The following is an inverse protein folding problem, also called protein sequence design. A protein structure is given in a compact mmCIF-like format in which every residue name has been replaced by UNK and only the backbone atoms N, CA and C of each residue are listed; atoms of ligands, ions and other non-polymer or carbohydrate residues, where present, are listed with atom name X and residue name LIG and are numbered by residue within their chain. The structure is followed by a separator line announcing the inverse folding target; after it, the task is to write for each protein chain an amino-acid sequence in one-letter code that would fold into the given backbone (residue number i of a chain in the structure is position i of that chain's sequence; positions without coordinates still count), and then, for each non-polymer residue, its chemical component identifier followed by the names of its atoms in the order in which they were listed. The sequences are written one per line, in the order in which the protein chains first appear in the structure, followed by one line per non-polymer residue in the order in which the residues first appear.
data_IF_244471677153
#
_entry.id   IF_244471677153
#
_cell.length_a   1.000
_cell.length_b   1.000
_cell.length_c   1.000
_cell.angle_alpha   90.00
_cell.angle_beta   90.00
_cell.angle_gamma   90.00
#
_symmetry.space_group_name_H-M   'P 1'
#
loop_
_entity.id
_entity.type
_entity.pdbx_description
1 polymer ?
#
# COMPACT_ATOMS: atom_id res chain seq x y z
N UNK A 1 -5.76 12.54 7.38
CA UNK A 1 -6.43 12.51 8.93
C UNK A 1 -6.04 11.49 10.48
N UNK A 2 -5.66 12.29 10.98
CA UNK A 2 -5.25 11.04 12.24
C UNK A 2 -6.70 10.56 12.76
N UNK A 3 -5.94 9.36 13.22
CA UNK A 3 -7.69 8.56 13.61
C UNK A 3 -8.09 9.28 14.86
N UNK A 4 -8.07 10.43 15.70
CA UNK A 4 -8.68 11.30 16.18
C UNK A 4 -10.14 12.25 15.34
N UNK A 5 -9.05 12.28 14.46
CA UNK A 5 -10.36 13.76 13.84
C UNK A 5 -11.36 13.22 13.30
N UNK A 6 -11.72 12.24 12.61
CA UNK A 6 -13.12 11.07 12.39
C UNK A 6 -13.90 11.13 13.70
N UNK A 7 -13.26 10.69 14.43
CA UNK A 7 -14.27 10.38 15.96
C UNK A 7 -14.57 11.42 16.22
N UNK A 8 -14.07 13.00 16.08
CA UNK A 8 -14.43 13.68 16.68
C UNK A 8 -15.27 14.80 15.97
N UNK A 9 -15.37 15.04 14.15
CA UNK A 9 -16.07 14.58 13.44
C UNK A 9 -17.75 14.01 13.77
N UNK A 10 -17.78 12.47 13.81
CA UNK A 10 -18.45 11.96 14.16
C UNK A 10 -19.12 12.41 15.48
N UNK A 11 -18.29 12.72 16.58
CA UNK A 11 -19.48 13.04 17.83
C UNK A 11 -19.92 14.56 17.45
N UNK A 12 -19.01 15.40 16.66
CA UNK A 12 -20.43 16.44 16.44
C UNK A 12 -21.03 16.45 15.70
N UNK A 13 -21.36 15.34 14.48
CA UNK A 13 -22.44 15.54 13.47
C UNK A 13 -23.40 14.89 14.53
N UNK A 14 -22.82 13.96 15.31
CA UNK A 14 -24.08 13.39 15.84
C UNK A 14 -25.00 13.68 17.09
N UNK A 15 -23.97 14.37 18.14
CA UNK A 15 -24.12 15.32 18.89
C UNK A 15 -24.27 13.91 20.09
N UNK A 16 -23.58 12.60 19.70
CA UNK A 16 -23.00 11.71 20.60
C UNK A 16 -21.85 11.74 20.75
N UNK A 17 -21.79 11.35 22.52
CA UNK A 17 -20.50 11.28 23.22
C UNK A 17 -19.75 10.15 22.54
N UNK A 18 -18.32 9.96 22.04
CA UNK A 18 -17.92 9.08 21.64
C UNK A 18 -16.81 8.79 22.44
N UNK A 19 -16.71 7.65 23.44
CA UNK A 19 -15.38 6.95 24.70
C UNK A 19 -14.61 6.22 23.69
N UNK A 20 -13.40 6.95 24.48
CA UNK A 20 -12.16 6.66 23.54
C UNK A 20 -11.42 5.59 24.62
N UNK A 21 -11.80 4.85 24.48
CA UNK A 21 -10.66 3.51 25.20
C UNK A 21 -9.55 3.30 24.69
N UNK A 22 -8.24 3.34 25.48
CA UNK A 22 -6.74 3.71 24.98
C UNK A 22 -5.95 2.39 25.91
N UNK A 23 -5.44 1.44 25.41
CA UNK A 23 -4.37 0.48 26.51
C UNK A 23 -3.39 1.72 26.47
N UNK A 24 -2.93 1.11 27.84
CA UNK A 24 -1.61 2.16 28.94
C UNK A 24 -1.10 2.09 27.84
N UNK A 25 -0.20 1.04 26.38
CA UNK A 25 0.85 1.34 26.11
C UNK A 25 0.69 1.66 24.68
N UNK A 26 1.48 2.12 23.76
CA UNK A 26 0.82 1.68 22.14
C UNK A 26 1.42 0.70 21.53
N UNK A 27 0.91 0.27 19.81
CA UNK A 27 1.45 -0.63 19.48
C UNK A 27 2.90 -1.35 19.83
N UNK A 28 3.80 -0.05 19.71
CA UNK A 28 5.21 -0.55 19.82
C UNK A 28 5.91 -0.92 21.12
N UNK A 29 5.08 -0.21 22.00
CA UNK A 29 5.58 -0.31 23.50
C UNK A 29 4.99 -1.94 23.88
N UNK A 30 4.42 -2.23 23.47
CA UNK A 30 3.48 -3.46 23.34
C UNK A 30 4.47 -4.71 23.03
N UNK A 31 5.38 -4.43 22.08
CA UNK A 31 5.98 -5.26 21.46
C UNK A 31 7.55 -5.21 22.06
N UNK A 32 7.74 -4.44 22.33
CA UNK A 32 8.95 -3.64 23.26
C UNK A 32 9.12 -4.57 24.77
N UNK A 33 7.66 -4.61 25.03
CA UNK A 33 7.56 -5.41 26.45
C UNK A 33 7.36 -6.91 26.19
N UNK A 34 7.48 -7.41 24.98
CA UNK A 34 7.73 -8.98 24.44
C UNK A 34 8.98 -8.89 24.28
N UNK A 35 9.89 -8.42 24.21
CA UNK A 35 11.10 -8.43 23.48
C UNK A 35 11.33 -8.48 22.13
N UNK A 36 10.69 -6.92 21.60
CA UNK A 36 10.80 -7.22 20.25
C UNK A 36 9.65 -8.12 19.24
N UNK A 37 9.19 -9.39 19.83
CA UNK A 37 8.57 -10.62 19.32
C UNK A 37 7.46 -9.52 18.23
N UNK A 38 7.37 -9.96 16.81
CA UNK A 38 6.61 -9.60 16.17
C UNK A 38 5.24 -9.97 16.01
N UNK A 39 4.43 -9.82 15.69
CA UNK A 39 2.82 -10.01 16.01
C UNK A 39 2.91 -10.38 14.40
N UNK A 40 1.66 -12.24 14.37
CA UNK A 40 2.20 -12.54 12.81
C UNK A 40 0.58 -12.89 13.08
N UNK A 41 0.17 -13.90 12.04
CA UNK A 41 -1.22 -14.44 11.80
C UNK A 41 -1.58 -14.98 13.29
N UNK A 42 -0.52 -16.13 12.97
CA UNK A 42 -0.85 -17.35 14.58
C UNK A 42 -0.55 -17.15 15.75
N UNK A 43 0.25 -15.53 15.87
CA UNK A 43 0.42 -14.89 17.10
C UNK A 43 -0.17 -13.61 17.31
N UNK A 44 -1.24 -13.58 17.42
CA UNK A 44 -2.12 -11.94 17.72
C UNK A 44 -2.11 -11.45 18.69
N UNK A 45 -1.24 -11.41 20.00
CA UNK A 45 -1.18 -10.62 21.27
C UNK A 45 -1.29 -9.23 21.03
N UNK A 46 -1.06 -8.66 19.73
CA UNK A 46 -1.37 -7.28 19.68
C UNK A 46 -2.85 -7.69 20.01
N UNK A 47 -3.95 -7.79 19.19
CA UNK A 47 -5.18 -7.81 19.30
C UNK A 47 -5.82 -7.82 20.66
N UNK A 48 -4.96 -9.43 21.21
CA UNK A 48 -5.41 -9.41 22.44
C UNK A 48 -5.38 -8.25 23.83
N UNK A 49 -4.00 -7.44 23.56
CA UNK A 49 -3.54 -6.84 24.98
C UNK A 49 -4.04 -5.34 24.17
N UNK A 50 -3.97 -4.81 22.66
CA UNK A 50 -4.59 -3.57 22.47
C UNK A 50 -5.90 -3.47 22.17
N UNK A 51 -6.41 -4.73 21.95
CA UNK A 51 -8.25 -4.46 21.46
C UNK A 51 -8.99 -5.37 22.86
N UNK A 52 -9.09 -6.54 22.55
CA UNK A 52 -9.95 -7.14 23.23
C UNK A 52 -9.82 -7.02 25.14
N UNK A 53 -8.78 -7.02 25.45
CA UNK A 53 -8.56 -7.34 27.02
C UNK A 53 -9.50 -5.44 27.37
N UNK A 54 -8.47 -3.93 26.99
CA UNK A 54 -9.20 -2.76 27.25
C UNK A 54 -10.52 -2.73 26.53
N UNK A 55 -11.13 -3.19 26.31
CA UNK A 55 -12.48 -3.65 26.12
C UNK A 55 -13.76 -4.61 26.77
N UNK A 56 -13.01 -5.35 27.04
CA UNK A 56 -13.71 -6.28 28.09
C UNK A 56 -13.89 -5.70 30.10
N UNK A 57 -12.37 -4.85 30.16
CA UNK A 57 -12.13 -4.12 31.21
C UNK A 57 -13.62 -3.16 31.07
N UNK A 58 -14.05 -2.18 30.03
CA UNK A 58 -14.50 -1.42 29.57
C UNK A 58 -16.22 -2.01 30.07
N UNK A 59 -16.15 -2.70 29.58
CA UNK A 59 -17.72 -4.07 29.79
C UNK A 59 -18.09 -4.21 30.96
N UNK A 60 -17.27 -4.77 31.74
CA UNK A 60 -17.36 -4.84 33.19
C UNK A 60 -17.57 -3.36 34.18
N UNK A 61 -16.97 -2.42 33.55
CA UNK A 61 -17.25 -1.25 34.69
C UNK A 61 -18.83 -0.72 33.82
N UNK A 62 -19.40 -0.56 32.77
CA UNK A 62 -20.49 -0.45 32.07
C UNK A 62 -21.48 -1.03 32.99
N UNK A 63 -21.16 -3.13 33.19
CA UNK A 63 -22.21 -3.84 34.28
C UNK A 63 -22.44 -2.86 35.54
N UNK A 64 -21.31 -3.29 36.14
CA UNK A 64 -21.12 -2.51 37.57
C UNK A 64 -22.05 -1.21 37.86
N UNK A 65 -21.59 -0.44 36.66
CA UNK A 65 -22.83 1.14 36.38
C UNK A 65 -23.76 0.73 36.63
N UNK A 66 -24.68 -0.18 35.69
CA UNK A 66 -25.69 -0.70 35.02
C UNK A 66 -26.28 -1.79 34.85
N UNK A 67 -26.33 -2.31 36.87
CA UNK A 67 -26.55 -3.61 36.58
C UNK A 67 -27.48 -4.59 36.33
N UNK A 68 -29.07 -3.83 35.82
CA UNK A 68 -29.99 -4.15 35.51
C UNK A 68 -30.15 -3.85 33.97
N UNK A 69 -29.36 -3.63 33.20
CA UNK A 69 -29.67 -3.09 31.82
C UNK A 69 -29.05 -4.16 31.23
N UNK A 70 -29.69 -4.30 30.10
CA UNK A 70 -29.12 -4.99 28.56
C UNK A 70 -28.84 -3.90 27.71
N UNK A 71 -27.51 -4.30 27.28
CA UNK A 71 -26.94 -3.39 26.49
C UNK A 71 -26.20 -4.49 25.01
N UNK A 72 -27.08 -3.27 23.95
CA UNK A 72 -27.05 -3.54 22.44
C UNK A 72 -26.15 -3.07 21.48
N UNK A 73 -25.19 -3.66 21.06
CA UNK A 73 -23.76 -3.66 20.48
C UNK A 73 -24.15 -3.67 18.87
N UNK A 74 -24.09 -2.29 18.38
CA UNK A 74 -24.35 -1.85 17.05
C UNK A 74 -22.96 -2.05 16.18
N UNK A 75 -23.19 -3.04 15.52
CA UNK A 75 -22.11 -3.77 14.64
C UNK A 75 -21.94 -3.24 12.99
N UNK A 76 -21.21 -2.93 12.17
CA UNK A 76 -21.15 -2.74 11.46
C UNK A 76 -21.01 -3.28 9.89
N UNK A 77 -21.29 -4.44 10.14
CA UNK A 77 -20.80 -5.41 9.28
C UNK A 77 -22.11 -5.24 7.87
N UNK A 78 -21.94 -5.23 6.99
CA UNK A 78 -22.39 -5.08 5.79
C UNK A 78 -23.40 -6.21 4.86
N UNK A 79 -24.25 -5.87 4.51
CA UNK A 79 -25.08 -6.65 3.45
C UNK A 79 -24.15 -7.66 2.44
N UNK A 80 -23.21 -7.02 1.78
CA UNK A 80 -22.32 -7.71 0.90
C UNK A 80 -21.21 -8.71 1.94
N UNK A 81 -21.14 -8.66 3.00
CA UNK A 81 -20.50 -9.43 3.99
C UNK A 81 -20.60 -10.91 4.44
N UNK A 82 -21.42 -11.47 3.71
CA UNK A 82 -22.16 -12.43 4.21
C UNK A 82 -20.97 -13.23 4.84
N UNK A 83 -20.13 -13.50 4.83
CA UNK A 83 -19.05 -14.78 5.17
C UNK A 83 -18.68 -14.05 6.34
N UNK A 84 -18.87 -13.10 7.38
CA UNK A 84 -18.58 -12.57 8.50
C UNK A 84 -19.60 -12.59 9.47
N UNK A 85 -18.97 -13.33 10.69
CA UNK A 85 -19.99 -13.08 11.70
C UNK A 85 -19.57 -12.16 13.19
N UNK A 86 -20.31 -11.67 13.51
CA UNK A 86 -19.97 -11.05 15.12
C UNK A 86 -19.35 -11.63 16.28
N UNK A 87 -18.98 -11.05 17.03
CA UNK A 87 -18.52 -11.28 18.13
C UNK A 87 -19.46 -12.11 18.82
N UNK A 88 -19.44 -13.29 19.22
CA UNK A 88 -20.41 -14.46 19.99
C UNK A 88 -19.93 -13.54 21.33
N UNK A 89 -20.60 -13.40 22.46
CA UNK A 89 -20.74 -13.23 23.63
C UNK A 89 -20.95 -14.15 24.48
N UNK A 90 -20.12 -14.45 25.30
CA UNK A 90 -20.36 -15.03 26.60
C UNK A 90 -21.22 -14.33 27.72
N UNK A 91 -21.33 -13.20 28.24
CA UNK A 91 -22.48 -12.44 28.76
C UNK A 91 -23.61 -12.54 28.21
N UNK A 92 -24.71 -12.81 29.22
CA UNK A 92 -26.24 -12.68 28.39
C UNK A 92 -26.68 -11.62 28.91
N UNK A 93 -26.55 -10.84 29.36
CA UNK A 93 -26.81 -9.10 28.67
C UNK A 93 -26.23 -8.45 27.33
N UNK A 94 -25.99 -8.93 26.78
CA UNK A 94 -25.14 -8.01 25.99
C UNK A 94 -25.73 -8.92 24.35
N UNK A 95 -26.60 -8.14 23.41
CA UNK A 95 -27.14 -8.47 22.77
C UNK A 95 -26.57 -7.69 21.30
N UNK A 96 -25.98 -8.71 20.05
CA UNK A 96 -25.06 -7.86 18.70
C UNK A 96 -26.37 -7.78 17.63
N UNK A 97 -26.57 -6.62 17.33
CA UNK A 97 -27.25 -6.23 16.28
C UNK A 97 -26.62 -5.33 15.03
N UNK A 98 -27.11 -5.79 13.78
CA UNK A 98 -26.08 -5.80 12.52
C UNK A 98 -27.13 -4.72 11.39
N UNK A 99 -26.56 -3.65 11.40
CA UNK A 99 -28.18 -2.73 11.08
C UNK A 99 -27.78 -2.58 9.38
N UNK A 100 -26.39 -2.46 9.08
CA UNK A 100 -25.89 -2.29 7.67
C UNK A 100 -26.95 -3.69 7.08
N UNK A 101 -26.54 -4.48 7.45
CA UNK A 101 -26.89 -6.31 6.99
C UNK A 101 -28.30 -6.12 6.75
N UNK A 102 -29.03 -6.15 7.77
CA UNK A 102 -30.33 -5.91 8.12
C UNK A 102 -31.18 -5.50 7.36
N UNK A 103 -30.38 -3.95 7.15
CA UNK A 103 -31.08 -2.66 6.09
C UNK A 103 -30.60 -3.00 4.55
N UNK A 104 -29.83 -4.12 4.10
CA UNK A 104 -29.28 -4.61 2.65
C UNK A 104 -28.16 -3.51 2.07
N UNK A 105 -27.81 -2.77 2.74
CA UNK A 105 -26.76 -2.01 2.91
C UNK A 105 -25.64 -2.39 2.16
N UNK A 106 -24.47 -1.89 1.10
CA UNK A 106 -23.51 -2.58 0.75
C UNK A 106 -22.36 -1.48 0.72
N UNK A 107 -20.91 -1.79 0.59
CA UNK A 107 -20.11 -1.16 0.35
C UNK A 107 -19.99 0.55 -0.07
N UNK A 108 -20.76 0.31 -1.20
CA UNK A 108 -21.27 1.71 -1.98
C UNK A 108 -22.16 2.61 -0.98
N UNK A 109 -23.17 1.94 -0.36
CA UNK A 109 -24.31 2.62 0.17
C UNK A 109 -23.14 3.34 1.03
N UNK A 110 -22.96 2.52 2.17
CA UNK A 110 -22.23 2.98 3.23
C UNK A 110 -20.85 4.03 3.09
N UNK A 111 -20.10 4.07 1.52
CA UNK A 111 -19.06 5.43 1.16
C UNK A 111 -20.30 6.25 1.03
N UNK A 112 -21.31 6.50 0.29
CA UNK A 112 -22.14 7.45 0.05
C UNK A 112 -22.22 7.95 1.25
N UNK A 113 -22.73 7.53 2.47
CA UNK A 113 -23.34 8.22 3.56
C UNK A 113 -21.83 8.33 4.50
N UNK A 114 -21.10 7.84 4.39
CA UNK A 114 -19.97 8.63 4.79
C UNK A 114 -19.79 9.99 4.39
N UNK A 115 -19.34 9.56 3.16
CA UNK A 115 -18.60 11.15 2.53
C UNK A 115 -19.55 12.28 2.83
N UNK A 116 -20.99 12.41 2.50
CA UNK A 116 -22.28 12.79 3.09
C UNK A 116 -22.48 13.74 4.22
N UNK A 117 -21.69 13.42 5.28
CA UNK A 117 -21.29 13.12 6.82
C UNK A 117 -20.50 13.91 6.77
N UNK A 118 -19.15 13.12 7.08
CA UNK A 118 -17.99 13.81 7.58
C UNK A 118 -16.80 13.34 6.63
N UNK A 119 -17.01 12.85 5.63
CA UNK A 119 -15.85 12.70 4.28
C UNK A 119 -15.09 11.49 4.62
N UNK A 120 -14.81 11.25 3.33
CA UNK A 120 -13.78 9.37 3.36
C UNK A 120 -12.69 9.66 3.88
N UNK A 121 -12.51 9.13 4.96
CA UNK A 121 -10.98 9.34 5.71
C UNK A 121 -9.82 8.99 4.53
N UNK A 122 -9.24 10.21 4.57
CA UNK A 122 -7.46 9.89 3.59
C UNK A 122 -6.95 8.83 3.21
N UNK A 123 -6.71 8.47 4.92
CA UNK A 123 -6.10 7.21 4.67
C UNK A 123 -6.29 6.21 4.21
N UNK A 124 -7.77 6.28 3.56
CA UNK A 124 -7.80 5.33 2.63
C UNK A 124 -7.79 5.12 1.50
N UNK A 125 -6.97 6.35 0.88
CA UNK A 125 -6.08 6.89 -0.41
C UNK A 125 -4.59 5.31 -0.74
N UNK A 126 -4.56 5.52 0.49
CA UNK A 126 -3.21 4.20 0.06
C UNK A 126 -3.43 3.37 1.11
N UNK A 127 -4.74 2.91 1.18
CA UNK A 127 -5.12 1.92 2.38
C UNK A 127 -6.57 1.26 2.20
N UNK A 128 -7.05 -0.48 2.39
CA UNK A 128 -7.88 -0.68 2.02
C UNK A 128 -8.48 -1.02 3.29
N UNK A 129 -7.86 -1.00 4.16
CA UNK A 129 -8.57 -1.25 6.27
C UNK A 129 -8.04 -0.12 6.92
N UNK A 130 -8.77 -0.07 8.38
CA UNK A 130 -8.54 0.87 8.79
C UNK A 130 -7.96 0.54 10.37
N UNK A 131 -6.66 -0.75 9.60
CA UNK A 131 -6.10 -1.12 11.03
C UNK A 131 -4.42 -0.59 11.48
N UNK A 132 -3.65 -0.82 11.89
CA UNK A 132 -2.34 -0.20 12.53
C UNK A 132 -1.66 -0.50 11.18
N UNK A 133 -0.86 1.03 11.25
CA UNK A 133 0.05 1.07 10.31
C UNK A 133 0.98 0.49 9.77
N UNK A 134 0.84 -0.94 10.40
CA UNK A 134 2.41 -1.92 10.10
C UNK A 134 1.73 -3.12 10.58
N UNK A 135 0.52 -3.29 10.34
CA UNK A 135 -0.23 -4.63 10.90
C UNK A 135 0.53 -5.83 9.41
N UNK A 136 0.74 -6.35 9.52
CA UNK A 136 1.25 -7.77 9.35
C UNK A 136 0.50 -8.75 7.41
N UNK A 137 -0.78 -7.78 8.10
CA UNK A 137 -1.48 -8.11 6.61
C UNK A 137 -1.81 -7.31 5.91
N UNK A 138 -0.39 -6.55 5.78
CA UNK A 138 -0.94 -4.93 5.03
C UNK A 138 0.06 -5.51 3.50
N UNK A 139 -0.58 -5.47 2.40
CA UNK A 139 0.00 -5.61 1.08
C UNK A 139 0.96 -4.79 1.05
N UNK A 140 2.03 -5.20 -0.03
CA UNK A 140 3.31 -4.61 -0.53
C UNK A 140 3.07 -2.61 -0.60
N UNK A 141 1.50 -2.48 -1.43
CA UNK A 141 0.98 -1.60 -1.98
C UNK A 141 0.79 -0.53 -0.72
N UNK A 142 -0.13 -1.53 0.56
CA UNK A 142 0.08 -0.53 1.43
C UNK A 142 1.02 0.37 2.39
N UNK A 143 2.03 -0.71 2.24
CA UNK A 143 3.08 -0.06 2.98
C UNK A 143 4.16 1.14 2.20
N UNK A 144 4.30 0.65 1.15
CA UNK A 144 4.94 1.71 0.22
C UNK A 144 4.29 3.10 0.27
N UNK A 145 2.33 3.41 0.26
CA UNK A 145 1.82 4.50 1.12
C UNK A 145 2.09 4.96 2.02
N UNK A 146 2.16 3.91 3.36
CA UNK A 146 2.88 4.53 5.11
C UNK A 146 3.82 5.01 5.13
N UNK A 147 4.90 4.88 3.83
CA UNK A 147 6.40 5.59 3.97
C UNK A 147 6.03 7.13 3.87
N UNK A 148 4.82 7.67 3.09
CA UNK A 148 4.31 8.84 2.72
C UNK A 148 3.54 9.42 4.01
N UNK A 149 2.64 8.49 4.75
CA UNK A 149 1.45 8.93 5.75
C UNK A 149 2.15 8.73 7.02
N UNK A 150 2.95 7.71 7.41
CA UNK A 150 3.40 7.92 8.57
C UNK A 150 4.80 7.81 8.97
N UNK A 151 5.91 8.41 8.45
CA UNK A 151 6.67 8.37 8.56
C UNK A 151 7.79 7.70 9.57
N UNK A 152 7.23 8.42 10.51
CA UNK A 152 8.06 8.08 12.21
C UNK A 152 7.68 6.63 12.33
N UNK A 153 6.34 6.50 12.48
CA UNK A 153 5.69 5.26 12.52
C UNK A 153 6.52 3.74 11.82
N UNK A 154 6.81 4.09 10.51
CA UNK A 154 7.13 3.56 9.96
C UNK A 154 8.89 2.78 10.47
N UNK A 155 9.77 4.52 10.61
CA UNK A 155 10.46 4.30 10.82
C UNK A 155 10.87 3.32 12.53
N UNK A 156 9.82 3.58 13.59
CA UNK A 156 9.62 2.87 14.58
C UNK A 156 9.69 1.68 14.60
N UNK A 157 8.86 0.78 13.71
CA UNK A 157 8.39 0.15 13.04
C UNK A 157 9.90 -1.05 12.29
N UNK A 158 10.31 -0.20 11.75
CA UNK A 158 11.55 -1.12 10.85
C UNK A 158 12.22 -1.38 12.16
N UNK A 159 13.14 -0.60 13.44
CA UNK A 159 13.94 -0.75 13.98
C UNK A 159 13.44 -1.79 15.04
N UNK A 160 11.81 -1.99 15.13
CA UNK A 160 11.57 -3.14 15.84
C UNK A 160 12.13 -4.99 15.13
N UNK A 161 12.31 -4.88 13.95
CA UNK A 161 12.53 -5.72 13.49
C UNK A 161 14.17 -6.58 13.31
N UNK A 162 14.35 -7.77 13.92
CA UNK A 162 15.41 -8.37 14.57
C UNK A 162 15.75 -8.51 13.34
N UNK A 163 17.11 -7.61 12.85
CA UNK A 163 18.25 -7.73 11.54
C UNK A 163 19.56 -7.92 12.29
N UNK A 164 20.35 -8.51 11.58
CA UNK A 164 22.18 -8.47 11.36
C UNK A 164 22.18 -6.80 11.19
N UNK A 165 23.29 -5.89 11.92
CA UNK A 165 23.81 -5.04 11.92
C UNK A 165 24.24 -4.57 10.27
N UNK A 166 25.18 -5.72 10.18
CA UNK A 166 25.39 -4.79 8.20
C UNK A 166 24.40 -5.65 7.64
N UNK A 167 23.64 -6.28 7.46
CA UNK A 167 22.49 -6.37 6.55
C UNK A 167 21.52 -5.06 6.79
N UNK A 168 21.38 -4.61 7.90
CA UNK A 168 20.42 -3.46 8.26
C UNK A 168 21.15 -1.96 8.13
N UNK A 169 22.45 -2.14 8.08
CA UNK A 169 23.20 -0.72 7.21
C UNK A 169 23.12 -0.53 6.09
N UNK A 170 23.71 -1.69 4.74
CA UNK A 170 23.34 -1.56 3.90
C UNK A 170 22.14 -1.19 3.10
N UNK A 171 20.63 -1.44 4.05
CA UNK A 171 19.31 -1.33 3.30
C UNK A 171 18.58 0.12 4.03
N UNK A 172 19.44 0.81 5.03
CA UNK A 172 19.42 2.10 5.57
C UNK A 172 20.49 3.25 5.03
N UNK A 173 21.55 2.72 4.30
CA UNK A 173 22.12 3.39 3.12
C UNK A 173 21.42 3.96 1.53
N UNK A 174 20.69 4.96 1.54
CA UNK A 174 20.10 5.31 0.72
C UNK A 174 20.84 5.99 0.18
N UNK A 175 21.34 6.08 -1.39
CA UNK A 175 21.77 6.89 -2.40
C UNK A 175 21.38 8.39 -2.65
N UNK A 176 21.74 9.10 -2.84
CA UNK A 176 21.37 10.93 -3.21
C UNK A 176 20.39 10.57 -4.33
N UNK A 177 18.95 11.12 -3.63
CA UNK A 177 18.00 11.49 -4.93
C UNK A 177 18.78 12.13 -6.48
N UNK A 178 17.48 11.80 -7.14
CA UNK A 178 17.63 12.88 -8.44
C UNK A 178 17.74 14.12 -8.58
N UNK A 179 16.60 14.27 -7.44
CA UNK A 179 16.57 15.75 -6.87
C UNK A 179 17.88 16.09 -6.57
N UNK A 180 18.42 15.82 -5.81
CA UNK A 180 19.29 16.23 -4.72
C UNK A 180 20.45 16.16 -5.73
N UNK A 181 20.72 15.43 -6.59
CA UNK A 181 21.81 15.26 -7.96
C UNK A 181 21.83 16.37 -8.95
N UNK A 182 20.74 17.05 -8.95
CA UNK A 182 20.28 17.44 -9.88
C UNK A 182 20.18 19.13 -9.45
N UNK A 183 19.89 19.17 -8.26
CA UNK A 183 20.05 20.48 -7.42
C UNK A 183 18.45 21.11 -7.62
N UNK A 184 16.98 20.20 -8.64
CA UNK A 184 15.68 19.85 -8.75
C UNK A 184 14.63 19.55 -7.83
N UNK A 185 13.73 20.58 -7.43
CA UNK A 185 12.20 19.76 -6.64
C UNK A 185 12.03 19.00 -7.35
N UNK A 186 11.47 17.94 -6.85
CA UNK A 186 10.58 16.53 -7.15
C UNK A 186 9.40 16.90 -7.67
N UNK A 187 9.00 17.62 -7.78
CA UNK A 187 8.02 18.02 -8.49
C UNK A 187 7.91 18.45 -9.76
N UNK A 188 8.98 18.74 -10.12
CA UNK A 188 9.50 19.07 -11.78
C UNK A 188 10.22 17.73 -12.64
N UNK A 189 9.92 16.78 -11.97
CA UNK A 189 10.39 15.51 -12.45
C UNK A 189 9.07 14.63 -12.76
N UNK A 190 9.22 13.67 -13.65
CA UNK A 190 8.02 13.39 -13.72
C UNK A 190 8.77 11.72 -14.00
N UNK A 191 7.90 10.62 -14.02
CA UNK A 191 8.19 9.07 -13.82
C UNK A 191 7.74 8.80 -15.34
N UNK A 192 8.58 8.41 -16.10
CA UNK A 192 8.44 7.46 -17.49
C UNK A 192 7.21 6.94 -17.41
N UNK A 193 6.58 7.22 -18.50
CA UNK A 193 5.18 7.16 -18.77
C UNK A 193 5.16 6.03 -20.55
N UNK A 194 4.45 4.82 -20.30
CA UNK A 194 4.51 3.71 -21.41
C UNK A 194 4.02 4.48 -22.93
N UNK A 195 4.85 4.25 -24.16
CA UNK A 195 4.17 4.48 -25.21
C UNK A 195 3.19 4.43 -25.58
N UNK A 196 2.44 3.45 -25.33
CA UNK A 196 1.56 2.68 -25.61
C UNK A 196 0.41 4.04 -24.95
N UNK A 197 0.68 4.49 -23.94
CA UNK A 197 -0.23 5.87 -23.71
C UNK A 197 -0.48 7.24 -24.23
N UNK A 198 0.44 7.08 -25.42
CA UNK A 198 0.93 8.48 -26.37
C UNK A 198 1.88 9.19 -26.20
N UNK A 199 2.78 8.18 -25.12
CA UNK A 199 4.03 9.30 -24.89
C UNK A 199 5.44 9.06 -25.64
N UNK A 200 6.19 9.68 -25.66
CA UNK A 200 7.66 9.64 -26.50
C UNK A 200 8.34 8.10 -26.06
N UNK A 201 8.76 7.36 -27.08
CA UNK A 201 9.75 6.35 -26.40
C UNK A 201 11.13 6.18 -25.45
N UNK A 202 10.33 5.37 -24.44
CA UNK A 202 11.65 4.94 -23.65
C UNK A 202 12.98 4.58 -24.25
N UNK A 203 13.72 4.12 -23.44
CA UNK A 203 15.09 3.29 -23.97
C UNK A 203 14.29 1.89 -23.78
N UNK A 204 14.28 1.09 -24.57
CA UNK A 204 14.06 0.04 -24.79
C UNK A 204 15.44 -1.00 -25.63
N UNK A 205 16.00 -1.87 -24.46
CA UNK A 205 16.77 -2.85 -25.05
C UNK A 205 16.15 -4.13 -25.17
N UNK A 206 16.28 -4.81 -26.62
CA UNK A 206 15.65 -5.58 -27.32
C UNK A 206 15.81 -6.98 -26.94
N UNK A 207 16.72 -7.42 -25.47
CA UNK A 207 16.98 -8.47 -24.65
C UNK A 207 15.53 -9.15 -23.97
N UNK A 208 15.04 -9.38 -24.58
CA UNK A 208 13.20 -10.25 -24.95
C UNK A 208 14.00 -11.25 -25.76
N UNK A 209 14.43 -12.61 -24.70
CA UNK A 209 14.54 -14.02 -25.84
C UNK A 209 15.64 -14.64 -26.32
N UNK A 210 16.90 -14.33 -26.00
CA UNK A 210 17.96 -15.35 -26.32
C UNK A 210 17.52 -16.68 -25.20
N UNK A 211 16.66 -17.23 -24.78
CA UNK A 211 16.70 -18.69 -24.36
C UNK A 211 17.94 -19.09 -24.97
N UNK A 212 19.28 -19.26 -24.23
CA UNK A 212 19.78 -20.11 -24.53
C UNK A 212 19.37 -21.25 -23.48
N UNK A 213 19.73 -22.74 -24.25
CA UNK A 213 19.41 -24.29 -24.09
C UNK A 213 19.63 -24.01 -23.09
N UNK A 214 19.00 -24.69 -21.36
CA UNK A 214 19.63 -24.74 -20.07
C UNK A 214 19.72 -26.09 -19.83
N UNK A 215 21.41 -26.23 -20.18
CA UNK A 215 22.28 -27.36 -19.39
C UNK A 215 21.97 -27.34 -18.09
N UNK A 216 21.69 -27.75 -17.35
CA UNK A 216 21.41 -27.98 -15.88
C UNK A 216 22.49 -27.77 -15.17
N UNK A 217 22.79 -26.39 -14.77
CA UNK A 217 23.31 -25.72 -13.14
C UNK A 217 22.97 -24.04 -14.02
N UNK A 218 21.69 -23.59 -13.48
CA UNK A 218 20.72 -22.77 -13.83
C UNK A 218 21.31 -21.37 -12.20
N UNK A 219 22.61 -20.63 -13.01
CA UNK A 219 22.64 -19.18 -12.60
C UNK A 219 23.82 -18.78 -14.11
N UNK A 220 23.18 -17.71 -14.95
CA UNK A 220 22.78 -16.53 -14.33
C UNK A 220 22.26 -15.53 -15.48
N UNK A 221 20.84 -14.92 -14.94
CA UNK A 221 20.42 -13.96 -16.16
C UNK A 221 20.34 -12.66 -16.18
N UNK A 222 21.00 -12.29 -15.12
CA UNK A 222 21.79 -10.48 -15.47
C UNK A 222 23.01 -10.70 -15.43
N UNK A 223 23.31 -9.08 -15.93
CA UNK A 223 24.68 -8.66 -15.48
C UNK A 223 25.23 -9.02 -13.89
N UNK A 224 26.26 -8.81 -14.06
CA UNK A 224 26.77 -9.64 -12.80
C UNK A 224 27.22 -8.67 -11.41
N UNK A 225 25.36 -8.91 -10.64
CA UNK A 225 24.93 -7.65 -9.55
C UNK A 225 24.02 -6.89 -10.16
N UNK A 226 22.78 -6.57 -10.79
CA UNK A 226 22.33 -6.41 -11.38
C UNK A 226 20.61 -6.81 -10.54
N UNK A 227 19.62 -6.16 -10.37
CA UNK A 227 18.59 -6.60 -9.75
C UNK A 227 17.29 -6.36 -10.00
N UNK A 228 16.43 -7.12 -10.85
CA UNK A 228 15.16 -6.97 -12.22
C UNK A 228 13.63 -7.32 -11.27
N UNK A 229 12.97 -5.79 -11.72
CA UNK A 229 11.74 -6.03 -10.92
C UNK A 229 10.29 -5.44 -11.72
N UNK A 230 9.40 -6.33 -11.84
CA UNK A 230 8.22 -5.62 -12.26
C UNK A 230 7.64 -4.69 -11.15
N UNK A 231 7.38 -3.78 -11.85
CA UNK A 231 7.01 -2.26 -11.17
C UNK A 231 5.56 -1.69 -11.49
N UNK A 232 4.93 -1.45 -10.80
CA UNK A 232 3.73 -0.68 -11.25
C UNK A 232 2.94 0.55 -10.36
N UNK A 233 3.17 1.73 -12.07
CA UNK A 233 3.52 3.32 -11.49
C UNK A 233 1.71 3.44 -12.19
N UNK A 234 0.91 4.35 -11.05
CA UNK A 234 -0.40 5.10 -11.10
C UNK A 234 0.32 6.50 -12.31
N UNK A 235 -0.65 6.52 -13.16
CA UNK A 235 -0.70 8.11 -13.82
C UNK A 235 -2.12 8.77 -13.75
N UNK A 236 -1.86 9.82 -13.51
CA UNK A 236 -3.33 10.75 -13.16
C UNK A 236 -3.09 11.77 -14.39
N UNK A 237 -4.12 11.79 -15.51
CA UNK A 237 -4.14 12.21 -16.55
C UNK A 237 -5.34 13.71 -16.55
N UNK A 238 -5.00 14.53 -16.76
CA UNK A 238 -5.51 16.03 -16.46
C UNK A 238 -6.60 16.16 -17.63
N UNK A 239 -7.62 16.89 -18.08
CA UNK A 239 -8.26 17.36 -19.46
C UNK A 239 -6.91 17.28 -20.26
N UNK A 240 -7.25 17.06 -21.67
CA UNK A 240 -6.64 17.56 -22.99
C UNK A 240 -6.47 18.89 -22.91
N UNK A 241 -5.68 19.09 -22.62
CA UNK A 241 -5.46 20.00 -23.53
C UNK A 241 -5.70 20.80 -24.90
N UNK A 242 -5.24 22.18 -25.20
CA UNK A 242 -5.36 22.70 -26.72
C UNK A 242 -4.19 22.11 -27.49
N UNK A 243 -3.46 21.45 -26.66
CA UNK A 243 -2.26 20.90 -27.65
C UNK A 243 -3.09 19.10 -28.35
N UNK A 244 -4.29 18.77 -28.13
CA UNK A 244 -4.97 17.51 -28.19
C UNK A 244 -4.20 16.74 -27.15
N UNK A 245 -3.29 16.82 -26.26
CA UNK A 245 -2.49 15.62 -25.23
C UNK A 245 -2.69 16.04 -23.73
N UNK A 246 -3.25 14.55 -23.30
CA UNK A 246 -3.49 14.92 -21.91
C UNK A 246 -2.07 14.86 -21.15
N UNK A 247 -1.87 15.74 -19.85
CA UNK A 247 -0.63 15.57 -19.16
C UNK A 247 -1.22 15.02 -18.17
N UNK A 248 0.24 14.09 -17.72
CA UNK A 248 0.19 13.79 -16.19
C UNK A 248 0.43 14.54 -14.66
N UNK A 249 -0.79 14.87 -14.39
CA UNK A 249 -0.49 15.77 -12.87
C UNK A 249 -0.42 15.14 -11.99
N UNK A 250 -0.37 13.92 -11.59
CA UNK A 250 -0.06 13.34 -10.33
C UNK A 250 0.21 11.62 -10.76
N UNK A 251 1.54 11.46 -9.87
CA UNK A 251 2.34 10.02 -10.44
C UNK A 251 2.71 9.50 -9.06
N UNK A 252 2.26 7.95 -8.75
CA UNK A 252 2.98 7.30 -7.93
C UNK A 252 3.09 5.91 -8.07
N UNK A 253 4.52 5.45 -7.41
CA UNK A 253 4.64 4.06 -7.43
C UNK A 253 3.81 3.25 -6.35
N UNK A 254 2.92 2.61 -7.15
CA UNK A 254 1.69 1.31 -6.83
C UNK A 254 2.72 0.22 -5.56
N UNK A 255 3.10 -0.67 -6.71
CA UNK A 255 4.14 -1.75 -5.74
C UNK A 255 5.04 -2.16 -6.74
N UNK A 256 6.08 -3.30 -5.95
CA UNK A 256 6.93 -4.28 -7.24
C UNK A 256 6.54 -5.36 -6.68
N UNK A 257 7.37 -6.18 -7.57
CA UNK A 257 7.22 -7.83 -7.56
C UNK A 257 8.37 -8.65 -8.34
N UNK A 258 9.02 -9.49 -7.83
CA UNK A 258 9.86 -10.25 -8.63
C UNK A 258 9.09 -11.02 -10.17
N UNK A 259 7.97 -11.16 -10.02
CA UNK A 259 7.39 -11.82 -10.70
C UNK A 259 6.11 -10.73 -11.49
N UNK A 260 6.26 -11.13 -13.30
CA UNK A 260 4.71 -10.45 -13.32
C UNK A 260 3.30 -10.98 -13.16
N UNK A 261 2.97 -11.88 -12.71
CA UNK A 261 1.85 -12.69 -12.39
C UNK A 261 1.43 -12.19 -10.99
N UNK A 262 2.78 -12.00 -9.82
CA UNK A 262 2.51 -11.59 -8.47
C UNK A 262 2.17 -9.84 -8.42
N UNK A 263 2.61 -9.49 -9.41
CA UNK A 263 2.53 -7.92 -9.82
C UNK A 263 0.84 -7.74 -10.31
N UNK A 264 0.28 -8.46 -11.21
CA UNK A 264 -0.63 -8.29 -11.74
C UNK A 264 -1.67 -8.92 -10.59
N UNK A 265 -1.35 -9.68 -9.79
CA UNK A 265 -2.65 -9.80 -8.38
C UNK A 265 -2.69 -9.13 -7.46
N UNK A 266 -1.10 -8.35 -7.23
CA UNK A 266 -1.20 -7.01 -6.81
C UNK A 266 -2.38 -6.45 -7.56
N UNK A 267 -2.07 -5.70 -8.73
CA UNK A 267 -2.87 -4.80 -9.22
C UNK A 267 -4.37 -4.83 -9.16
N UNK A 268 -4.68 -6.44 -9.56
CA UNK A 268 -6.23 -6.39 -9.23
C UNK A 268 -6.83 -6.25 -7.87
N UNK A 269 -5.93 -6.05 -6.69
CA UNK A 269 -6.48 -5.40 -5.42
C UNK A 269 -7.15 -4.37 -5.21
N UNK A 270 -5.57 -3.21 -6.10
CA UNK A 270 -5.35 -1.81 -6.25
C UNK A 270 -6.35 -1.28 -6.79
N UNK A 271 -6.74 -1.84 -7.94
CA UNK A 271 -7.72 -1.87 -8.61
C UNK A 271 -9.28 -1.16 -8.08
N UNK A 272 -9.49 -2.37 -7.86
CA UNK A 272 -10.43 -2.80 -6.90
C UNK A 272 -10.99 -1.74 -6.15
N UNK A 273 -9.51 -1.51 -5.11
CA UNK A 273 -9.96 -0.58 -3.93
C UNK A 273 -10.05 0.93 -4.36
N UNK A 274 -9.06 1.31 -5.85
CA UNK A 274 -9.73 2.44 -6.04
C UNK A 274 -11.52 2.79 -7.10
N UNK A 275 -11.58 1.57 -7.00
CA UNK A 275 -13.16 1.83 -7.70
C UNK A 275 -13.97 1.35 -6.35
N UNK A 276 -13.60 1.01 -5.34
CA UNK A 276 -14.16 1.63 -4.01
C UNK A 276 -14.17 2.66 -3.30
N UNK A 277 -13.75 3.54 -3.54
CA UNK A 277 -13.25 4.66 -3.17
C UNK A 277 -12.82 6.01 -3.96
N UNK A 278 -13.44 6.08 -5.58
CA UNK A 278 -13.39 7.37 -6.36
C UNK A 278 -14.14 8.21 -5.78
N UNK A 279 -14.82 8.73 -4.79
CA UNK A 279 -14.73 9.75 -4.24
C UNK A 279 -13.62 10.50 -3.33
N UNK A 280 -12.63 9.39 -3.04
CA UNK A 280 -11.03 10.38 -2.41
C UNK A 280 -10.67 10.74 -3.44
N UNK A 281 -10.55 10.55 -5.34
CA UNK A 281 -10.21 10.95 -6.22
C UNK A 281 -11.03 11.80 -6.84
N UNK A 282 -11.97 12.16 -6.43
CA UNK A 282 -12.95 13.14 -7.60
C UNK A 282 -13.48 12.51 -8.56
N UNK A 283 -13.42 11.47 -8.63
CA UNK A 283 -13.74 10.27 -9.59
C UNK A 283 -15.33 9.96 -9.66
N UNK A 284 -16.29 10.28 -10.87
CA UNK A 284 -17.24 9.79 -10.34
C UNK A 284 -18.04 8.99 -10.57
N UNK A 285 -17.17 7.45 -11.90
CA UNK A 285 -17.74 6.45 -12.22
C UNK A 285 -16.34 5.61 -12.29
N UNK A 286 -16.68 4.75 -13.03
CA UNK A 286 -15.69 3.46 -13.20
C UNK A 286 -14.89 4.11 -14.68
N UNK A 287 -16.04 4.34 -15.54
CA UNK A 287 -15.50 4.73 -17.02
C UNK A 287 -14.76 5.97 -16.95
N UNK A 288 -14.43 7.16 -15.94
CA UNK A 288 -14.06 8.33 -15.74
C UNK A 288 -12.65 7.82 -14.81
N UNK A 289 -12.60 6.79 -13.63
CA UNK A 289 -11.27 6.48 -13.68
C UNK A 289 -10.56 5.24 -14.22
N UNK A 290 -11.28 4.43 -15.69
CA UNK A 290 -10.73 4.06 -16.60
C UNK A 290 -10.29 5.37 -17.50
N UNK A 291 -10.57 6.19 -17.78
CA UNK A 291 -10.00 7.76 -18.67
C UNK A 291 -8.98 8.61 -17.70
N UNK A 292 -9.01 8.35 -16.44
CA UNK A 292 -8.27 9.32 -15.63
C UNK A 292 -7.31 9.10 -15.15
N UNK A 293 -7.26 7.41 -14.61
CA UNK A 293 -6.12 6.62 -13.64
C UNK A 293 -5.87 5.96 -15.07
N UNK A 294 -4.49 5.53 -15.16
CA UNK A 294 -4.03 4.33 -16.27
C UNK A 294 -2.75 4.24 -15.09
N UNK A 295 -2.55 2.66 -15.00
CA UNK A 295 -1.38 1.74 -14.32
C UNK A 295 -0.71 1.55 -15.62
N UNK A 296 0.88 2.25 -15.61
CA UNK A 296 1.71 1.47 -16.06
C UNK A 296 2.63 0.03 -15.49
N UNK A 297 2.72 -1.11 -16.32
CA UNK A 297 3.91 -1.95 -15.78
C UNK A 297 5.38 -1.45 -16.42
N UNK A 298 6.18 -1.52 -15.54
CA UNK A 298 7.62 -1.42 -15.73
C UNK A 298 8.05 -2.71 -15.52
N UNK A 299 9.42 -3.06 -16.78
CA UNK A 299 10.23 -4.29 -16.28
C UNK A 299 11.46 -3.08 -15.78
N UNK A 300 12.16 -3.30 -14.18
CA UNK A 300 12.95 -2.08 -14.54
C UNK A 300 14.19 -2.88 -13.30
N UNK A 301 15.57 -2.66 -14.01
CA UNK A 301 17.00 -3.56 -13.55
C UNK A 301 17.36 -2.19 -12.71
N UNK A 302 17.62 -2.57 -11.60
CA UNK A 302 18.54 -1.68 -10.59
C UNK A 302 19.68 -2.54 -10.92
N UNK A 303 20.79 -1.29 -11.19
CA UNK A 303 22.64 -1.64 -11.08
C UNK A 303 23.08 -1.73 -9.77
N UNK A 304 23.96 -2.60 -9.92
CA UNK A 304 24.32 -3.08 -8.53
C UNK A 304 23.43 -4.19 -7.83
N UNK A 305 22.31 -4.05 -7.97
CA UNK A 305 21.24 -4.79 -7.52
C UNK A 305 21.27 -5.64 -6.47
N UNK A 306 21.81 -6.59 -6.79
CA UNK A 306 22.78 -7.66 -5.67
C UNK A 306 23.18 -6.69 -4.45
N UNK A 307 24.46 -6.35 -4.27
CA UNK A 307 24.66 -5.32 -3.15
C UNK A 307 23.90 -4.38 -2.46
N UNK A 308 23.09 -3.57 -3.10
CA UNK A 308 21.73 -2.61 -2.90
C UNK A 308 21.18 -3.26 -1.97
N UNK A 309 20.51 -4.39 -2.63
CA UNK A 309 18.98 -4.61 -1.98
C UNK A 309 19.52 -6.81 -2.00
N UNK A 310 20.19 -6.73 -0.90
CA UNK A 310 21.10 -8.41 -1.00
C UNK A 310 19.39 -9.13 -0.36
N UNK A 311 19.93 -10.50 -0.14
CA UNK A 311 18.66 -11.38 -0.04
C UNK A 311 18.71 -11.08 1.86
N UNK A 312 17.79 -11.87 2.36
CA UNK A 312 17.06 -11.56 3.96
C UNK A 312 18.39 -12.75 4.14
N UNK A 313 19.48 -12.56 5.69
CA UNK A 313 20.10 -13.31 6.01
C UNK A 313 19.20 -14.56 6.88
N UNK A 314 19.22 -15.74 7.11
CA UNK A 314 18.56 -16.84 7.62
C UNK A 314 18.16 -16.44 9.16
N UNK A 315 16.96 -16.42 9.56
CA UNK A 315 16.72 -16.37 10.84
C UNK A 315 16.20 -14.64 11.20
N UNK A 316 15.47 -13.84 10.19
CA UNK A 316 15.63 -12.53 10.47
C UNK A 316 14.15 -12.83 10.29
N UNK A 317 13.61 -11.96 11.49
CA UNK A 317 12.34 -11.87 12.02
C UNK A 317 11.46 -10.28 11.14
N UNK A 318 10.85 -10.13 10.31
CA UNK A 318 10.22 -9.27 9.81
C UNK A 318 8.22 -9.26 9.79
N UNK A 319 7.86 -7.82 9.72
CA UNK A 319 6.70 -7.28 9.49
C UNK A 319 5.81 -8.26 8.70
N UNK A 320 6.42 -8.82 7.51
CA UNK A 320 5.73 -9.08 6.08
C UNK A 320 5.82 -10.48 6.20
N UNK A 321 4.91 -11.18 5.92
CA UNK A 321 4.95 -12.61 5.57
C UNK A 321 5.72 -13.23 4.60
N UNK A 322 6.51 -12.35 3.62
CA UNK A 322 7.63 -12.91 2.51
C UNK A 322 9.09 -12.41 3.30
N UNK A 323 9.09 -12.00 4.36
CA UNK A 323 10.37 -12.06 5.31
C UNK A 323 11.34 -10.70 4.74
N UNK A 324 10.23 -9.73 3.86
CA UNK A 324 11.53 -9.00 3.52
C UNK A 324 11.09 -7.93 4.40
N UNK A 325 12.10 -7.09 5.09
CA UNK A 325 11.61 -6.06 5.88
C UNK A 325 11.35 -4.65 5.66
N UNK A 326 11.19 -3.84 6.80
CA UNK A 326 10.53 -2.58 6.04
C UNK A 326 11.62 -1.79 5.31
N UNK A 327 12.87 -1.81 5.85
CA UNK A 327 14.27 -1.03 5.45
C UNK A 327 14.47 -1.23 3.96
N UNK A 328 14.14 -2.71 3.44
CA UNK A 328 14.35 -3.00 2.50
C UNK A 328 13.25 -2.66 1.07
N UNK A 329 12.05 -2.76 1.67
CA UNK A 329 10.70 -2.60 0.87
C UNK A 329 11.11 -0.93 0.45
N UNK A 330 11.55 0.44 1.95
CA UNK A 330 11.88 1.54 1.79
C UNK A 330 12.70 1.75 0.69
N UNK A 331 14.02 0.82 0.49
CA UNK A 331 14.79 0.97 -0.13
C UNK A 331 14.86 0.67 -1.72
N UNK A 332 13.92 -0.41 -1.67
CA UNK A 332 13.22 -1.06 -2.84
C UNK A 332 12.69 -0.12 -3.44
N UNK A 333 11.66 0.36 -2.99
CA UNK A 333 10.87 1.02 -3.48
C UNK A 333 11.30 2.81 -4.19
N UNK A 334 12.54 3.11 -3.47
CA UNK A 334 13.03 4.23 -3.21
C UNK A 334 14.34 4.20 -4.67
N UNK A 335 14.72 3.30 -4.75
CA UNK A 335 15.93 2.83 -6.12
C UNK A 335 14.92 2.64 -7.57
N UNK A 336 13.73 2.13 -7.43
CA UNK A 336 12.92 2.20 -8.11
C UNK A 336 11.92 3.07 -9.12
N UNK A 337 11.83 3.91 -7.54
CA UNK A 337 11.49 5.42 -8.11
C UNK A 337 12.69 6.24 -8.75
N UNK A 338 13.53 6.41 -8.05
CA UNK A 338 14.96 7.31 -8.46
C UNK A 338 15.26 6.65 -10.54
N UNK A 339 14.89 5.15 -10.50
CA UNK A 339 14.96 4.81 -12.33
C UNK A 339 13.96 5.01 -12.66
N UNK A 340 12.75 5.06 -12.29
CA UNK A 340 11.88 5.96 -13.46
C UNK A 340 11.60 7.15 -13.27
N UNK A 341 12.12 7.72 -12.53
CA UNK A 341 12.15 9.39 -12.90
C UNK A 341 13.36 9.28 -14.15
N UNK A 342 14.96 8.95 -13.56
CA UNK A 342 15.77 9.06 -15.20
C UNK A 342 15.20 8.53 -15.88
N UNK A 343 14.50 7.68 -16.23
CA UNK A 343 14.21 7.05 -17.65
C UNK A 343 12.94 8.21 -17.82
N UNK A 344 12.04 9.24 -17.05
CA UNK A 344 10.89 9.87 -17.52
C UNK A 344 11.83 11.29 -17.86
N UNK A 345 13.19 11.34 -17.47
CA UNK A 345 13.85 12.31 -17.79
C UNK A 345 14.19 12.11 -19.60
N UNK A 346 15.20 10.80 -19.79
CA UNK A 346 15.16 10.46 -20.51
C UNK A 346 14.20 10.12 -21.90
N UNK A 347 13.44 10.03 -21.71
CA UNK A 347 12.28 10.29 -22.08
C UNK A 347 11.59 11.97 -22.77
N UNK A 348 11.37 12.47 -21.93
CA UNK A 348 11.31 14.07 -22.09
C UNK A 348 12.64 14.54 -23.54
N UNK A 349 14.05 14.42 -22.67
CA UNK A 349 14.60 14.49 -23.97
C UNK A 349 15.09 13.62 -24.87
N UNK A 350 13.92 12.98 -25.31
CA UNK A 350 14.18 12.34 -26.53
C UNK A 350 12.87 12.93 -27.16
N UNK A 351 12.11 13.37 -26.34
CA UNK A 351 10.77 13.95 -27.13
C UNK A 351 11.25 15.47 -27.66
N UNK A 352 12.07 15.46 -27.55
CA UNK A 352 12.92 16.67 -27.94
C UNK A 352 12.70 18.06 -26.59
N UNK A 353 12.43 17.66 -25.28
CA UNK A 353 12.73 18.45 -24.44
C UNK A 353 13.75 18.89 -24.25
N UNK A 354 14.20 20.50 -24.36
CA UNK A 354 15.54 21.25 -24.34
C UNK A 354 15.64 21.20 -22.58
N UNK A 355 15.20 21.51 -21.99
CA UNK A 355 15.11 21.48 -20.36
C UNK A 355 15.85 19.88 -20.19
N UNK A 356 15.26 18.87 -20.28
CA UNK A 356 15.42 17.72 -19.94
C UNK A 356 16.45 17.26 -20.39
N UNK A 357 17.12 17.69 -21.87
CA UNK A 357 18.43 17.24 -22.03
C UNK A 357 19.47 17.87 -21.27
N UNK A 358 19.46 19.25 -20.75
CA UNK A 358 20.33 19.99 -20.09
C UNK A 358 20.56 19.24 -18.50
N UNK A 359 19.16 18.66 -18.51
CA UNK A 359 19.41 18.10 -16.77
C UNK A 359 20.08 16.42 -16.78
N UNK A 360 19.96 15.83 -18.24
CA UNK A 360 20.68 14.55 -18.24
C UNK A 360 21.97 15.00 -18.68
N UNK A 361 22.89 16.47 -19.10
CA UNK A 361 23.88 16.58 -19.28
C UNK A 361 24.89 16.68 -17.90
N UNK A 362 23.80 17.25 -16.92
CA UNK A 362 24.49 17.79 -15.97
C UNK A 362 24.55 16.32 -14.84
N UNK A 363 23.67 15.23 -15.02
CA UNK A 363 23.89 13.48 -14.47
C UNK A 363 24.55 13.08 -14.64
N UNK A 364 25.71 13.47 -15.59
CA UNK A 364 27.22 12.78 -16.03
C UNK A 364 27.27 11.53 -16.09
N UNK A 365 25.89 10.97 -16.53
CA UNK A 365 25.59 9.54 -17.03
C UNK A 365 25.50 8.19 -15.46
N UNK A 366 25.24 9.14 -14.29
CA UNK A 366 25.37 8.37 -13.23
C UNK A 366 23.54 7.91 -13.48
N UNK A 367 23.73 6.88 -13.29
CA UNK A 367 22.13 5.87 -13.00
C UNK A 367 22.02 5.22 -12.19
N UNK A 368 20.63 5.06 -11.54
CA UNK A 368 20.56 3.89 -10.47
C UNK A 368 20.00 2.89 -11.12
N UNK A 369 19.23 2.64 -12.35
CA UNK A 369 18.99 1.71 -13.15
C UNK A 369 18.55 2.10 -14.79
N UNK A 370 17.55 1.18 -15.28
CA UNK A 370 17.25 0.90 -16.12
C UNK A 370 15.50 0.70 -16.28
N UNK A 371 15.22 1.27 -17.40
CA UNK A 371 13.47 0.49 -17.76
C UNK A 371 13.84 -0.14 -19.08
N UNK A 372 13.53 -1.33 -19.09
CA UNK A 372 13.76 -2.58 -19.82
C UNK A 372 12.43 -2.99 -20.96
N UNK A 373 11.40 -2.47 -20.20
CA UNK A 373 10.49 -2.57 -21.04
C UNK A 373 9.12 -1.78 -19.76
N UNK A 374 7.88 -1.30 -20.81
CA UNK A 374 7.14 -0.74 -19.68
C UNK A 374 5.72 -1.27 -21.10
N UNK A 375 4.78 -1.37 -20.41
CA UNK A 375 3.27 -1.26 -20.92
C UNK A 375 2.16 -0.80 -20.39
N UNK A 376 1.13 -0.54 -20.73
CA UNK A 376 -0.04 -0.02 -20.04
C UNK A 376 -0.44 -1.55 -19.58
N UNK A 377 -1.07 -1.19 -18.59
CA UNK A 377 -1.81 -2.46 -17.91
C UNK A 377 -3.79 -2.31 -17.99
N UNK A 378 -4.27 -3.24 -18.42
CA UNK A 378 -5.69 -3.67 -18.90
C UNK A 378 -6.25 -3.70 -17.52
N UNK A 379 -6.96 -3.43 -16.43
CA UNK A 379 -7.40 -3.48 -15.37
C UNK A 379 -8.91 -4.12 -15.83
N UNK A 380 -9.34 -5.55 -15.37
CA UNK A 380 -10.95 -6.08 -15.14
C UNK A 380 -11.61 -4.96 -15.10
N UNK A 381 -12.85 -5.60 -15.18
CA UNK A 381 -14.17 -4.51 -14.70
C UNK A 381 -14.41 -4.58 -13.89
N UNK A 382 -14.60 -3.57 -12.51
CA UNK A 382 -15.18 -3.79 -11.03
C UNK A 382 -15.84 -4.78 -10.65
N UNK A 383 -16.83 -5.28 -11.45
CA UNK A 383 -17.65 -6.23 -11.33
C UNK A 383 -17.23 -7.31 -10.72
N UNK A 384 -16.28 -8.06 -12.06
CA UNK A 384 -15.57 -9.13 -12.46
C UNK A 384 -14.71 -9.34 -11.11
N UNK A 385 -13.94 -8.54 -11.13
CA UNK A 385 -12.86 -8.27 -9.25
C UNK A 385 -13.31 -9.05 -8.15
N UNK A 386 -14.93 -8.17 -8.22
CA UNK A 386 -15.71 -9.06 -7.05
C UNK A 386 -15.38 -10.08 -7.02
N UNK A 387 -15.81 -10.48 -8.02
CA UNK A 387 -15.89 -12.60 -7.57
C UNK A 387 -14.64 -13.25 -8.20
N UNK A 388 -13.58 -12.20 -8.40
CA UNK A 388 -12.19 -13.19 -9.30
C UNK A 388 -11.52 -13.75 -8.43
N UNK A 389 -11.01 -14.95 -8.33
CA UNK A 389 -10.37 -16.34 -7.29
C UNK A 389 -8.90 -15.50 -6.44
N UNK A 390 -8.55 -14.45 -7.15
CA UNK A 390 -7.47 -13.73 -6.83
C UNK A 390 -8.03 -12.51 -5.66
N UNK A 391 -9.17 -12.21 -5.56
CA UNK A 391 -9.47 -11.15 -5.00
C UNK A 391 -10.26 -11.84 -3.69
N UNK A 392 -9.30 -12.56 -2.18
CA UNK A 392 -10.13 -13.55 -1.55
C UNK A 392 -10.18 -12.64 -0.21
N UNK A 393 -11.09 -12.07 0.29
CA UNK A 393 -11.18 -11.20 1.99
C UNK A 393 -10.41 -12.08 2.67
N UNK A 394 -9.20 -11.01 3.14
CA UNK A 394 -8.29 -11.38 4.11
C UNK A 394 -9.10 -12.30 5.30
N UNK A 395 -7.62 -13.22 5.97
CA UNK A 395 -8.59 -14.39 6.55
C UNK A 395 -9.44 -14.24 7.87
N UNK A 396 -10.25 -14.90 7.85
CA UNK A 396 -11.91 -14.62 8.80
C UNK A 396 -10.79 -14.47 9.97
N UNK A 397 -11.50 -13.70 11.05
CA UNK A 397 -10.88 -13.06 12.08
C UNK A 397 -10.46 -14.60 13.14
N UNK A 398 -9.40 -14.71 13.69
CA UNK A 398 -9.37 -15.40 14.70
C UNK A 398 -10.10 -15.71 15.69
N UNK A 399 -10.02 -16.72 16.45
CA UNK A 399 -10.58 -17.67 17.31
C UNK A 399 -10.27 -16.74 18.47
N UNK A 400 -9.52 -15.75 18.83
CA UNK A 400 -9.39 -15.05 20.15
C UNK A 400 -10.31 -14.24 20.92
N UNK A 401 -11.31 -14.30 19.86
CA UNK A 401 -12.46 -13.68 20.42
C UNK A 401 -13.77 -14.91 20.85
N UNK A 402 -13.72 -15.72 20.29
CA UNK A 402 -14.61 -17.07 20.73
C UNK A 402 -13.56 -17.86 22.09
N UNK A 403 -12.80 -17.22 22.71
CA UNK A 403 -12.45 -17.85 24.17
C UNK A 403 -12.55 -16.90 24.98
#
# INVERSE_FOLDING_TARGET
MSKSVGTDQIEQFTQKRVIRIKPPKDLLQIIEDQGNYLPSARQRFCTQTAKIKPYKLFIKALEAKYPDSEFISLVGIRADESAREGVSWTEGNITSIFPLRQLGLVKADVNRIVNEVVGIPTYYASRTRSGCFTCFFQRRSEIIGMFNIEQEGMRRAAQSECLPAEYEAVLQDLPQSLSGRLGIARNWLKMAVPADMGSAKMNWSNDRGIVREANGHQADFFSAGNKTFFVAVEHHFGPTGMNGQSQVYYQRLITYSTSLGGLKTALKHHWLHRGNTLELFGITSEEAMRRELKIGIYVVEIHDGIQQLPEAPIGVYTWQSDRQPISFIKKASYLLEQTLLEEGLLQDARGGDSWAQKQLFNMKGQRTGQVLHGSLYEPLALHELVTDIDITDAPVACNACSR
#
